data_IF_138151480200
#
_entry.id   IF_138151480200
#
_cell.length_a   1.000
_cell.length_b   1.000
_cell.length_c   1.000
_cell.angle_alpha   90.00
_cell.angle_beta   90.00
_cell.angle_gamma   90.00
#
_symmetry.space_group_name_H-M   'P 1'
#
loop_
_entity.id
_entity.type
_entity.pdbx_description
1 polymer ?
#
# COMPACT_ATOMS: atom_id res chain seq x y z
N UNK A 1 16.88 9.49 -5.39
CA UNK A 1 15.71 10.15 -5.20
C UNK A 1 15.26 9.31 -3.80
N UNK A 2 14.08 10.69 -2.91
CA UNK A 2 13.69 10.43 -1.89
C UNK A 2 12.23 9.48 -2.37
N UNK A 3 11.61 8.18 -1.62
CA UNK A 3 10.38 7.68 -1.93
C UNK A 3 9.74 8.00 -0.53
N UNK A 4 8.21 7.85 -0.92
CA UNK A 4 7.19 7.46 0.50
C UNK A 4 7.13 5.61 -0.07
N UNK A 5 7.56 5.24 1.17
CA UNK A 5 7.22 3.83 1.31
C UNK A 5 6.39 3.46 2.15
N UNK A 6 5.25 2.30 2.00
CA UNK A 6 4.28 2.01 2.67
C UNK A 6 4.12 0.30 3.09
N UNK A 7 3.55 -0.12 4.23
CA UNK A 7 3.31 -1.28 4.55
C UNK A 7 2.63 -1.65 3.45
N UNK A 8 2.99 -3.09 2.19
CA UNK A 8 2.42 -3.52 1.42
C UNK A 8 0.96 -4.08 1.94
N UNK A 9 0.31 -4.97 3.10
CA UNK A 9 -0.49 -5.13 3.33
C UNK A 9 -1.46 -4.15 3.81
N UNK A 10 -0.96 -2.74 4.58
CA UNK A 10 -1.83 -1.70 5.26
C UNK A 10 -2.19 -1.20 3.28
N UNK A 11 -1.59 -0.80 2.40
CA UNK A 11 -1.98 -0.10 1.08
C UNK A 11 -2.70 -1.39 0.70
N UNK A 12 -3.03 -2.56 0.70
CA UNK A 12 -3.66 -3.47 -0.23
C UNK A 12 -5.13 -3.36 1.08
N UNK A 13 -5.07 -2.87 1.84
CA UNK A 13 -6.12 -2.66 2.93
C UNK A 13 -6.92 -1.63 2.09
N UNK A 14 -6.15 -0.21 2.49
CA UNK A 14 -6.77 0.74 1.97
C UNK A 14 -6.88 0.54 0.65
N UNK A 15 -6.78 0.28 -0.36
CA UNK A 15 -7.49 -0.22 -1.58
C UNK A 15 -8.83 -1.11 -1.60
N UNK A 16 -9.22 -1.84 -0.17
CA UNK A 16 -9.84 -2.89 0.21
C UNK A 16 -11.20 -1.75 0.58
N UNK A 17 -10.99 -0.74 1.35
CA UNK A 17 -11.69 0.10 1.98
C UNK A 17 -12.02 1.15 0.74
N UNK A 18 -11.43 1.40 -0.34
CA UNK A 18 -11.87 2.34 -0.91
C UNK A 18 -12.88 1.99 -2.38
N UNK A 19 -12.58 0.41 -2.49
CA UNK A 19 -13.39 -0.34 -3.35
C UNK A 19 -14.91 -0.34 -2.84
N UNK A 20 -15.06 -0.37 -1.34
CA UNK A 20 -16.36 -0.60 -0.54
C UNK A 20 -16.77 0.89 -0.23
N UNK A 21 -16.15 1.99 -0.35
CA UNK A 21 -16.53 3.03 0.22
C UNK A 21 -18.01 4.16 -1.17
N UNK A 22 -18.74 3.63 -0.17
CA UNK A 22 -20.26 4.87 -1.39
C UNK A 22 -19.71 6.26 -0.51
N UNK A 23 -19.69 7.28 -1.13
CA UNK A 23 -19.83 8.48 -0.58
C UNK A 23 -21.17 8.67 -0.30
N UNK A 24 -21.76 8.86 0.01
CA UNK A 24 -22.96 9.19 0.59
C UNK A 24 -23.23 9.01 2.29
N UNK A 25 -22.95 9.76 2.64
CA UNK A 25 -23.25 10.63 4.55
C UNK A 25 -22.01 10.80 5.22
N UNK A 26 -22.53 10.41 6.34
CA UNK A 26 -21.63 10.11 7.42
C UNK A 26 -21.16 8.95 8.03
N UNK A 27 -21.22 7.92 7.44
CA UNK A 27 -21.85 6.56 8.10
C UNK A 27 -20.55 5.70 7.75
N UNK A 28 -19.22 6.86 6.59
CA UNK A 28 -18.22 6.06 6.25
C UNK A 28 -17.24 6.99 6.86
N UNK A 29 -17.25 7.82 7.63
CA UNK A 29 -16.30 8.61 8.32
C UNK A 29 -15.34 7.71 9.46
N UNK A 30 -15.87 6.51 9.72
CA UNK A 30 -14.65 5.36 10.35
C UNK A 30 -14.20 4.99 9.15
N UNK A 31 -14.35 4.69 8.10
CA UNK A 31 -13.48 4.36 6.84
C UNK A 31 -12.40 5.26 6.29
N UNK A 32 -12.95 6.51 6.29
CA UNK A 32 -12.26 7.24 6.04
C UNK A 32 -10.73 7.95 7.20
N UNK A 33 -11.60 7.77 7.80
CA UNK A 33 -10.63 7.81 9.10
C UNK A 33 -9.01 7.21 8.78
N UNK A 34 -9.48 5.60 9.22
CA UNK A 34 -8.69 4.61 8.63
C UNK A 34 -7.91 4.53 7.22
N UNK A 35 -8.61 5.00 5.99
CA UNK A 35 -7.68 5.13 5.01
C UNK A 35 -6.40 6.13 5.62
N UNK A 36 -7.07 7.78 5.65
CA UNK A 36 -5.94 8.52 6.55
C UNK A 36 -4.42 8.15 7.44
N UNK A 37 -5.11 7.30 8.51
CA UNK A 37 -3.99 6.77 9.23
C UNK A 37 -2.86 5.69 8.34
N UNK A 38 -3.62 5.18 7.18
CA UNK A 38 -2.61 4.71 6.08
C UNK A 38 -1.43 5.10 5.77
N UNK A 39 -2.46 6.44 5.13
CA UNK A 39 -1.62 7.06 4.43
C UNK A 39 -1.46 7.84 5.25
N UNK A 40 -0.77 8.35 6.09
CA UNK A 40 -0.20 9.29 7.20
C UNK A 40 1.10 8.16 7.47
N UNK A 41 1.23 7.08 7.65
CA UNK A 41 2.10 5.69 8.17
C UNK A 41 3.19 6.00 7.64
N UNK A 42 3.20 6.49 5.99
CA UNK A 42 4.20 6.39 4.94
C UNK A 42 5.57 7.17 5.33
N UNK A 43 6.47 6.29 5.38
CA UNK A 43 8.10 6.55 5.76
C UNK A 43 9.34 6.76 4.60
N UNK A 44 9.59 8.07 4.94
CA UNK A 44 10.70 8.31 3.70
C UNK A 44 11.46 7.24 3.46
N UNK A 45 11.63 5.98 2.64
CA UNK A 45 12.23 4.99 2.30
C UNK A 45 13.45 5.89 0.97
N UNK A 46 14.51 5.14 1.03
CA UNK A 46 15.32 5.17 -0.39
C UNK A 46 15.03 4.47 -1.71
N UNK A 47 14.71 4.64 -2.65
CA UNK A 47 14.92 3.74 -4.12
C UNK A 47 16.18 2.99 -3.78
N UNK A 48 16.54 2.06 -3.72
CA UNK A 48 17.80 1.29 -4.20
C UNK A 48 17.61 0.92 -5.47
N UNK A 49 18.21 2.36 -5.74
CA UNK A 49 17.69 2.27 -7.79
C UNK A 49 18.61 0.90 -8.20
N UNK A 50 18.18 0.19 -8.97
CA UNK A 50 18.71 -1.21 -8.86
C UNK A 50 19.70 -1.22 -10.42
N UNK A 51 20.99 -0.49 -9.83
CA UNK A 51 21.80 -0.86 -10.92
C UNK A 51 21.76 -2.35 -10.88
N UNK A 52 21.53 -2.83 -12.02
CA UNK A 52 22.02 -4.20 -12.89
C UNK A 52 22.12 -5.13 -11.83
N UNK A 53 21.02 -6.35 -12.17
CA UNK A 53 21.03 -7.66 -11.56
C UNK A 53 20.63 -8.20 -10.19
N UNK A 54 19.48 -8.29 -9.72
CA UNK A 54 19.85 -10.17 -9.13
C UNK A 54 18.20 -10.25 -9.31
N UNK A 55 17.74 -11.52 -9.76
CA UNK A 55 16.78 -12.52 -9.77
C UNK A 55 14.83 -12.07 -9.57
N UNK A 56 14.48 -12.26 -10.67
CA UNK A 56 12.91 -12.88 -10.40
C UNK A 56 13.42 -14.03 -9.66
N UNK A 57 12.18 -14.15 -8.78
CA UNK A 57 12.12 -15.32 -8.23
C UNK A 57 10.82 -15.84 -7.93
N UNK A 58 10.35 -15.74 -9.59
CA UNK A 58 8.64 -16.65 -9.42
C UNK A 58 9.00 -17.89 -10.21
N UNK A 59 9.37 -18.48 -8.94
CA UNK A 59 9.67 -20.18 -9.19
C UNK A 59 8.88 -20.57 -8.31
N UNK A 60 7.67 -20.97 -8.45
CA UNK A 60 6.32 -22.02 -7.94
C UNK A 60 6.36 -22.74 -8.42
N UNK A 61 7.34 -24.22 -8.42
CA UNK A 61 7.15 -25.84 -8.72
C UNK A 61 6.56 -25.82 -7.64
N UNK A 62 5.21 -26.12 -8.29
CA UNK A 62 4.04 -27.13 -8.11
C UNK A 62 3.98 -28.27 -8.10
N UNK A 63 4.84 -29.42 -7.01
CA UNK A 63 4.62 -30.58 -6.55
C UNK A 63 3.59 -31.43 -6.96
#
# INVERSE_FOLDING_TARGET
MKTLTYDYKKMQRAVQLLNTISICGIAQARIIAEIADILDSGTIGEILEKGENQNVVHDKKVQ
#
